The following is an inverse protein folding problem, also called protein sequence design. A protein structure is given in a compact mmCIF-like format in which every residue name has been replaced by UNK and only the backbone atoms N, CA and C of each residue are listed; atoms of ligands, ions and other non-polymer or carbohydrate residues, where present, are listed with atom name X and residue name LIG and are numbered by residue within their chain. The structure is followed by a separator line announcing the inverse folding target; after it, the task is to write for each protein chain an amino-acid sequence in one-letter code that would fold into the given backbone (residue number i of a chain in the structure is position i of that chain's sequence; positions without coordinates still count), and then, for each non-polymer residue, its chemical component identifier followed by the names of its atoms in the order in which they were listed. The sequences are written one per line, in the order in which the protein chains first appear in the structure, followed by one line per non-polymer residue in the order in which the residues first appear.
data_IF_381473480656
#
_entry.id   IF_381473480656
#
_cell.length_a   1.000
_cell.length_b   1.000
_cell.length_c   1.000
_cell.angle_alpha   90.00
_cell.angle_beta   90.00
_cell.angle_gamma   90.00
#
_symmetry.space_group_name_H-M   'P 1'
#
loop_
_entity.id
_entity.type
_entity.pdbx_description
1 polymer ?
#
# COMPACT_ATOMS: atom_id res chain seq x y z
N UNK A 1 -15.83 23.75 1.15
CA UNK A 1 -14.64 23.62 1.13
C UNK A 1 -13.76 23.18 2.40
N UNK A 2 -13.38 22.06 2.72
CA UNK A 2 -13.06 21.15 4.49
C UNK A 2 -11.38 22.17 3.92
N UNK A 3 -10.91 22.88 4.90
CA UNK A 3 -9.36 23.65 5.33
C UNK A 3 -9.08 22.42 6.11
N UNK A 4 -8.41 21.38 5.06
CA UNK A 4 -7.39 20.55 5.24
C UNK A 4 -6.40 21.22 6.75
N UNK A 5 -6.97 20.64 7.96
CA UNK A 5 -6.45 21.03 9.12
C UNK A 5 -4.46 20.33 9.05
N UNK A 6 -3.69 20.58 9.40
CA UNK A 6 -2.85 20.02 9.56
C UNK A 6 -2.40 19.24 10.90
N UNK A 7 -1.80 18.09 10.10
CA UNK A 7 -2.05 16.74 11.16
C UNK A 7 -1.20 17.42 12.44
N UNK A 8 -0.46 17.74 12.23
CA UNK A 8 0.26 18.61 13.39
C UNK A 8 -0.55 19.01 14.68
N UNK A 9 -1.80 19.74 14.30
CA UNK A 9 -2.50 20.43 14.81
C UNK A 9 -3.43 19.85 15.42
N UNK A 10 -4.13 18.63 14.77
CA UNK A 10 -5.35 17.59 15.09
C UNK A 10 -4.21 16.71 16.25
N UNK A 11 -3.02 16.22 16.20
CA UNK A 11 -2.26 15.75 17.05
C UNK A 11 -2.32 16.10 18.54
N UNK A 12 -2.14 17.14 18.45
CA UNK A 12 -1.53 17.92 19.68
C UNK A 12 -2.92 18.59 20.44
N UNK A 13 -4.31 18.83 19.61
CA UNK A 13 -5.32 19.18 19.99
C UNK A 13 -5.69 17.95 20.93
N UNK A 14 -5.80 17.06 20.32
CA UNK A 14 -6.09 15.39 20.97
C UNK A 14 -5.57 15.00 22.08
N UNK A 15 -4.03 15.59 22.23
CA UNK A 15 -3.25 14.93 23.11
C UNK A 15 -3.51 16.07 24.08
N UNK A 16 -3.80 17.40 24.18
CA UNK A 16 -4.08 17.82 25.12
C UNK A 16 -5.42 17.30 25.72
N UNK A 17 -6.37 17.32 25.00
CA UNK A 17 -7.57 16.62 26.00
C UNK A 17 -7.60 15.66 26.21
N UNK A 18 -6.81 14.75 25.57
CA UNK A 18 -6.72 13.52 26.23
C UNK A 18 -5.50 13.43 27.91
N UNK A 19 -5.02 14.21 27.87
CA UNK A 19 -4.36 14.46 28.86
C UNK A 19 -4.56 15.57 30.20
N UNK A 20 -5.42 16.14 29.51
CA UNK A 20 -6.07 17.10 30.51
C UNK A 20 -7.68 16.11 31.38
N UNK A 21 -8.32 15.27 30.43
CA UNK A 21 -9.09 14.19 30.81
C UNK A 21 -8.24 13.41 31.83
N UNK A 22 -7.19 12.72 31.85
CA UNK A 22 -6.71 12.07 33.01
C UNK A 22 -6.11 12.40 33.74
N UNK A 23 -5.62 14.27 33.69
CA UNK A 23 -5.49 14.84 35.10
C UNK A 23 -6.88 14.62 35.61
N UNK A 24 -7.55 15.51 35.48
CA UNK A 24 -8.63 15.86 36.04
C UNK A 24 -9.79 14.35 36.73
N UNK A 25 -9.86 13.49 35.59
CA UNK A 25 -9.72 12.17 36.15
C UNK A 25 -9.25 11.82 37.67
N UNK A 26 -7.67 11.63 37.35
CA UNK A 26 -6.32 10.88 38.34
C UNK A 26 -7.11 11.89 39.68
N UNK A 27 -7.21 13.48 39.55
CA UNK A 27 -7.25 14.26 40.68
C UNK A 27 -8.13 13.94 41.36
N UNK A 28 -9.45 13.37 40.29
CA UNK A 28 -11.41 13.14 41.17
C UNK A 28 -10.58 11.89 42.16
N UNK A 29 -9.90 11.01 41.42
CA UNK A 29 -9.40 9.75 42.11
C UNK A 29 -8.87 10.25 43.35
N UNK A 30 -7.97 10.69 43.72
CA UNK A 30 -7.01 10.87 44.79
C UNK A 30 -8.09 11.67 45.53
N UNK A 31 -8.82 12.94 44.69
CA UNK A 31 -9.58 13.18 46.21
C UNK A 31 -10.87 12.34 46.91
N UNK A 32 -11.47 11.51 46.42
CA UNK A 32 -12.25 10.20 46.96
C UNK A 32 -11.46 9.68 47.57
N UNK A 33 -10.22 9.49 47.62
CA UNK A 33 -9.52 8.55 48.27
C UNK A 33 -8.83 9.30 49.84
N UNK A 34 -8.81 10.70 49.27
CA UNK A 34 -8.63 11.60 50.83
C UNK A 34 -9.84 11.45 51.85
N UNK A 35 -10.61 11.67 50.65
CA UNK A 35 -11.96 12.06 51.72
C UNK A 35 -12.32 10.93 51.93
N UNK A 36 -12.20 9.81 51.66
CA UNK A 36 -12.41 8.40 52.52
C UNK A 36 -11.80 8.06 53.55
N UNK A 37 -10.28 8.03 53.26
CA UNK A 37 -9.69 8.35 54.31
C UNK A 37 -9.44 9.11 55.78
N UNK A 38 -10.16 10.23 55.20
CA UNK A 38 -10.10 11.36 56.33
C UNK A 38 -11.32 11.00 57.50
N UNK A 39 -12.06 10.66 56.45
CA UNK A 39 -13.62 10.37 57.34
C UNK A 39 -13.89 9.33 57.96
N UNK A 40 -12.98 8.05 57.37
CA UNK A 40 -13.51 6.65 58.37
C UNK A 40 -12.21 6.77 59.54
N UNK A 41 -11.33 7.51 59.34
CA UNK A 41 -10.58 7.88 60.29
C UNK A 41 -11.21 8.84 61.21
N UNK A 42 -12.23 9.52 60.82
CA UNK A 42 -12.39 10.58 62.09
C UNK A 42 -13.90 9.55 62.80
N UNK A 43 -14.40 8.43 61.80
CA UNK A 43 -15.63 7.40 62.39
C UNK A 43 -15.20 6.71 63.57
N UNK A 44 -13.67 5.88 63.26
CA UNK A 44 -12.52 5.29 63.71
C UNK A 44 -12.46 6.17 65.53
N UNK A 45 -12.19 7.22 65.15
CA UNK A 45 -11.77 7.93 66.60
C UNK A 45 -12.93 8.44 67.31
N UNK A 46 -14.12 8.53 66.71
CA UNK A 46 -15.46 8.62 67.55
C UNK A 46 -15.66 7.61 67.88
N UNK A 47 -15.62 6.37 67.32
CA UNK A 47 -15.98 5.07 67.80
C UNK A 47 -15.44 4.48 69.02
N UNK A 48 -13.88 4.59 68.80
CA UNK A 48 -12.96 4.52 70.49
C UNK A 48 -13.40 5.48 71.31
N UNK A 49 -13.25 6.50 70.91
CA UNK A 49 -14.09 7.78 72.00
C UNK A 49 -15.24 7.48 72.68
N UNK A 50 -16.28 6.89 71.88
CA UNK A 50 -17.34 6.20 72.08
C UNK A 50 -17.48 5.65 73.41
N UNK A 51 -16.52 3.88 72.46
CA UNK A 51 -16.54 2.88 73.69
C UNK A 51 -15.55 3.49 75.17
N UNK A 52 -15.02 4.01 75.06
CA UNK A 52 -13.57 4.67 76.18
C UNK A 52 -14.60 5.22 77.25
N UNK A 53 -15.86 6.11 76.94
CA UNK A 53 -16.60 6.75 77.96
C UNK A 53 -17.74 5.76 78.00
N UNK A 54 -18.52 4.86 77.13
CA UNK A 54 -18.85 3.84 78.17
C UNK A 54 -18.39 2.69 78.75
N UNK A 55 -17.15 2.49 78.92
CA UNK A 55 -16.87 1.85 79.91
C UNK A 55 -16.34 2.71 80.80
N UNK A 56 -15.77 3.83 80.97
CA UNK A 56 -15.87 4.65 82.42
C UNK A 56 -16.97 4.59 82.94
N UNK A 57 -17.93 4.90 81.94
CA UNK A 57 -19.79 5.43 82.79
C UNK A 57 -19.81 3.95 83.38
N UNK A 58 -19.62 2.58 82.84
CA UNK A 58 -19.70 1.38 83.87
C UNK A 58 -19.02 1.42 85.32
N UNK A 59 -17.57 2.29 85.15
CA UNK A 59 -17.49 1.78 86.01
C UNK A 59 -17.43 3.22 86.98
N UNK A 60 -18.04 4.31 86.68
CA UNK A 60 -17.93 5.45 87.76
C UNK A 60 -19.64 5.72 88.28
N UNK A 61 -20.33 5.12 87.20
CA UNK A 61 -22.29 5.39 86.96
C UNK A 61 -22.55 6.20 87.01
N UNK A 62 -21.75 7.27 86.56
CA UNK A 62 -21.94 8.72 86.69
C UNK A 62 -21.74 9.06 84.79
N UNK A 63 -22.46 9.75 83.91
CA UNK A 63 -21.91 10.70 83.15
C UNK A 63 -22.46 11.95 82.85
N UNK A 64 -21.16 12.80 83.18
CA UNK A 64 -21.33 14.05 82.50
C UNK A 64 -21.56 14.47 80.95
N UNK A 65 -22.46 15.37 80.49
CA UNK A 65 -22.43 16.11 79.13
C UNK A 65 -21.26 17.23 78.94
N UNK A 66 -20.11 16.73 77.47
CA UNK A 66 -19.08 17.38 76.96
C UNK A 66 -19.77 18.31 76.29
N UNK A 67 -19.44 19.58 76.34
CA UNK A 67 -19.73 20.43 75.22
C UNK A 67 -18.56 21.52 75.20
N UNK A 68 -17.65 21.26 73.93
CA UNK A 68 -17.07 22.36 73.50
C UNK A 68 -17.26 22.43 72.07
N UNK A 69 -16.16 23.57 71.66
CA UNK A 69 -16.50 24.39 70.16
C UNK A 69 -16.39 22.92 68.93
N UNK A 70 -15.33 22.07 69.48
CA UNK A 70 -15.48 21.07 68.51
C UNK A 70 -16.03 19.60 68.55
N UNK A 71 -16.22 19.37 69.60
CA UNK A 71 -17.27 18.41 70.21
C UNK A 71 -18.45 18.49 71.07
N UNK A 72 -19.55 18.37 71.09
CA UNK A 72 -20.30 17.95 72.12
C UNK A 72 -20.96 16.52 72.40
N UNK A 73 -20.99 15.96 73.41
CA UNK A 73 -21.24 14.10 74.02
C UNK A 73 -22.61 14.54 74.83
N UNK A 74 -23.75 14.16 74.63
CA UNK A 74 -24.64 13.87 75.46
C UNK A 74 -25.31 12.40 75.27
N UNK A 75 -26.12 12.56 76.34
CA UNK A 75 -27.17 11.34 76.13
C UNK A 75 -28.44 11.78 76.04
N UNK A 76 -28.90 10.90 74.50
CA UNK A 76 -30.66 11.45 74.10
C UNK A 76 -31.09 10.09 74.15
N UNK A 77 -32.19 10.38 74.11
CA UNK A 77 -33.37 9.12 74.31
C UNK A 77 -34.04 8.92 72.88
N UNK A 78 -33.55 7.73 72.24
CA UNK A 78 -34.01 7.52 70.63
C UNK A 78 -34.63 5.82 70.65
N UNK A 79 -36.18 6.03 70.27
CA UNK A 79 -37.21 5.00 69.94
C UNK A 79 -37.10 4.25 69.25
N UNK A 80 -35.88 4.52 68.46
CA UNK A 80 -36.57 3.92 66.96
C UNK A 80 -34.96 2.94 66.74
N UNK A 81 -33.84 3.58 67.13
CA UNK A 81 -32.71 2.93 66.81
C UNK A 81 -32.67 1.91 67.48
N UNK A 82 -31.59 1.35 66.95
CA UNK A 82 -30.85 -0.64 67.59
C UNK A 82 -29.87 -0.64 67.65
N UNK A 83 -28.93 0.16 66.53
CA UNK A 83 -27.52 0.26 66.55
C UNK A 83 -26.93 1.31 65.81
N UNK A 84 -25.73 1.34 66.40
CA UNK A 84 -24.85 2.45 65.94
C UNK A 84 -25.19 2.85 64.25
N UNK A 85 -25.13 4.33 64.37
CA UNK A 85 -25.58 5.32 63.21
C UNK A 85 -24.04 6.22 63.13
N UNK A 86 -23.98 6.91 62.07
CA UNK A 86 -23.21 8.02 62.01
C UNK A 86 -24.35 8.37 60.52
N UNK A 87 -24.37 9.93 61.00
CA UNK A 87 -24.95 10.90 60.22
C UNK A 87 -24.27 12.16 60.19
N UNK A 88 -24.36 12.67 58.69
CA UNK A 88 -23.44 14.07 58.42
C UNK A 88 -24.38 14.44 57.99
N UNK A 89 -24.26 16.23 58.94
CA UNK A 89 -25.44 17.10 58.54
C UNK A 89 -24.53 18.75 58.57
N UNK A 90 -24.89 19.42 57.62
CA UNK A 90 -24.70 21.05 57.85
C UNK A 90 -25.52 21.57 58.69
N UNK A 91 -25.02 22.90 59.54
CA UNK A 91 -25.56 23.47 60.11
C UNK A 91 -24.89 24.66 60.44
N UNK A 92 -25.93 25.96 59.70
CA UNK A 92 -24.93 27.31 59.82
C UNK A 92 -23.96 27.52 58.91
N UNK A 93 -23.53 26.87 57.90
CA UNK A 93 -22.53 26.66 56.60
C UNK A 93 -21.16 25.71 57.60
N UNK A 94 -21.35 25.35 58.49
CA UNK A 94 -20.54 23.99 59.48
C UNK A 94 -20.76 22.77 59.26
N UNK A 95 -19.99 22.16 58.90
CA UNK A 95 -20.31 20.37 58.85
C UNK A 95 -19.74 19.95 59.97
N UNK A 96 -20.94 18.39 60.32
CA UNK A 96 -20.26 17.63 61.65
C UNK A 96 -21.15 16.40 61.17
N UNK A 97 -20.28 15.59 61.99
CA UNK A 97 -20.52 14.56 62.07
C UNK A 97 -20.88 14.05 63.66
N UNK A 98 -22.09 13.14 63.12
CA UNK A 98 -22.83 13.00 64.06
C UNK A 98 -22.92 11.18 65.02
N UNK A 99 -22.12 10.52 65.46
CA UNK A 99 -22.25 9.33 65.92
C UNK A 99 -23.57 8.82 67.01
N UNK A 100 -24.22 7.95 67.11
CA UNK A 100 -25.01 7.69 68.06
C UNK A 100 -24.81 6.28 68.26
N UNK A 101 -24.09 6.48 69.56
CA UNK A 101 -23.65 5.13 70.03
C UNK A 101 -24.83 3.95 71.24
N UNK A 102 -25.00 3.12 71.10
CA UNK A 102 -25.83 2.56 71.90
C UNK A 102 -25.22 2.70 73.26
N UNK A 103 -25.79 3.14 74.34
CA UNK A 103 -25.41 3.23 75.54
C UNK A 103 -25.97 2.40 76.73
N UNK A 104 -27.46 2.54 76.51
CA UNK A 104 -28.52 1.88 77.37
C UNK A 104 -29.76 1.31 76.64
N UNK A 105 -29.79 -0.04 76.20
CA UNK A 105 -30.66 -0.44 75.12
C UNK A 105 -31.76 -0.50 75.98
N UNK A 106 -31.88 -1.32 77.19
CA UNK A 106 -33.26 -0.98 77.73
C UNK A 106 -33.92 0.28 77.96
N UNK A 107 -33.07 0.86 78.43
CA UNK A 107 -34.16 2.50 78.63
C UNK A 107 -33.44 3.14 77.71
N UNK A 108 -33.54 2.81 75.90
CA UNK A 108 -33.90 3.44 74.99
C UNK A 108 -32.27 4.63 74.48
N UNK A 109 -31.46 5.01 75.50
CA UNK A 109 -30.56 5.64 75.93
C UNK A 109 -29.29 5.45 74.72
N UNK A 110 -28.39 6.16 74.12
CA UNK A 110 -27.83 6.60 73.20
C UNK A 110 -26.46 7.39 73.48
N UNK A 111 -25.42 7.54 73.50
CA UNK A 111 -24.35 8.63 73.50
C UNK A 111 -24.41 8.73 72.10
N UNK A 112 -24.55 10.36 72.32
CA UNK A 112 -24.19 10.81 70.95
C UNK A 112 -23.20 12.06 71.20
N UNK A 113 -22.22 11.58 69.85
CA UNK A 113 -21.21 12.26 69.59
C UNK A 113 -21.09 13.15 68.69
N UNK A 114 -21.58 14.36 68.64
CA UNK A 114 -21.37 15.37 67.26
C UNK A 114 -19.83 16.10 67.45
N UNK A 115 -19.28 15.97 66.24
CA UNK A 115 -17.68 16.40 65.91
C UNK A 115 -18.20 17.43 64.59
N UNK A 116 -17.55 18.78 65.01
CA UNK A 116 -17.46 19.64 64.00
C UNK A 116 -16.17 19.20 63.35
N UNK A 117 -16.29 18.83 61.70
CA UNK A 117 -14.98 18.84 60.63
C UNK A 117 -14.84 19.33 59.64
N UNK A 118 -15.73 20.91 60.18
CA UNK A 118 -15.62 22.56 59.17
C UNK A 118 -13.67 22.65 58.86
N UNK A 119 -12.91 22.31 59.91
CA UNK A 119 -11.95 22.74 59.54
C UNK A 119 -10.99 21.17 58.78
N UNK A 120 -11.55 19.95 59.06
CA UNK A 120 -10.67 19.31 58.31
C UNK A 120 -11.13 18.96 57.16
N UNK A 121 -12.55 19.25 56.27
CA UNK A 121 -12.76 20.03 55.27
C UNK A 121 -11.94 20.76 54.14
N UNK A 122 -12.00 22.04 54.99
CA UNK A 122 -11.00 23.12 54.42
C UNK A 122 -9.86 22.47 54.48
N UNK A 123 -9.45 21.92 55.17
CA UNK A 123 -7.73 21.41 54.57
C UNK A 123 -7.66 20.62 53.75
N UNK A 124 -8.85 20.20 53.75
CA UNK A 124 -8.71 18.53 52.66
C UNK A 124 -8.75 19.18 51.28
N UNK A 125 -10.13 20.68 51.01
CA UNK A 125 -9.96 21.31 49.64
C UNK A 125 -8.03 21.91 49.19
N UNK A 126 -7.43 22.47 50.70
CA UNK A 126 -6.48 23.60 50.37
C UNK A 126 -5.77 22.15 50.10
N UNK A 127 -5.15 21.19 50.70
CA UNK A 127 -4.33 20.25 50.07
C UNK A 127 -4.85 19.62 48.69
N UNK A 128 -5.77 19.25 48.13
CA UNK A 128 -5.97 18.52 47.12
C UNK A 128 -5.80 19.77 45.89
N UNK A 129 -5.96 20.98 46.59
CA UNK A 129 -5.60 22.28 45.12
C UNK A 129 -4.16 22.65 45.14
N UNK A 130 -3.08 22.74 46.30
CA UNK A 130 -1.95 22.55 46.09
C UNK A 130 -1.03 20.96 45.41
N UNK A 131 -1.88 20.29 45.79
CA UNK A 131 -1.38 19.09 45.26
C UNK A 131 -1.51 19.04 43.70
N UNK A 132 -2.98 18.76 42.82
CA UNK A 132 -3.44 19.71 41.69
C UNK A 132 -1.94 20.02 40.71
N UNK A 133 -2.14 21.05 41.86
CA UNK A 133 -0.91 21.89 40.47
C UNK A 133 0.51 21.61 40.95
N UNK A 134 1.14 20.78 41.89
CA UNK A 134 1.88 19.98 42.26
C UNK A 134 2.35 19.35 41.18
N UNK A 135 1.12 18.26 41.15
CA UNK A 135 1.21 16.99 39.59
C UNK A 135 0.76 17.48 38.08
N UNK A 136 -0.22 18.71 38.37
CA UNK A 136 -0.62 19.24 37.06
C UNK A 136 0.30 19.54 36.37
N UNK A 137 1.47 20.65 36.80
CA UNK A 137 2.35 21.61 36.15
C UNK A 137 3.59 20.55 35.27
N UNK A 138 4.26 19.69 36.09
CA UNK A 138 5.06 18.60 35.64
C UNK A 138 4.31 17.42 34.65
N UNK A 139 3.43 17.13 35.19
CA UNK A 139 2.76 16.22 34.09
C UNK A 139 2.72 17.22 32.79
N UNK A 140 2.10 18.28 32.55
CA UNK A 140 2.24 18.68 31.77
C UNK A 140 3.13 19.02 30.94
N UNK A 141 4.58 19.37 31.68
CA UNK A 141 5.91 19.67 30.99
C UNK A 141 6.38 18.76 30.22
N UNK A 142 6.37 17.07 31.18
CA UNK A 142 6.53 15.67 30.51
C UNK A 142 5.70 15.80 29.16
N UNK A 143 4.63 15.84 29.21
CA UNK A 143 4.14 15.72 28.04
C UNK A 143 4.09 16.31 27.15
N UNK A 144 4.36 17.70 26.90
CA UNK A 144 5.30 18.28 26.15
C UNK A 144 6.53 17.97 25.71
N UNK A 145 7.27 17.66 26.23
CA UNK A 145 8.32 17.13 25.85
C UNK A 145 7.88 16.02 24.98
N UNK A 146 6.97 14.80 25.35
CA UNK A 146 7.13 14.07 24.85
C UNK A 146 6.50 14.03 23.89
N UNK A 147 5.51 15.07 23.80
CA UNK A 147 4.68 15.17 22.49
C UNK A 147 5.99 16.19 21.30
N UNK A 148 7.24 16.52 21.80
CA UNK A 148 7.99 17.08 20.65
C UNK A 148 8.74 15.98 20.49
N UNK A 149 9.31 15.06 21.54
CA UNK A 149 9.75 13.67 21.00
C UNK A 149 9.00 12.94 19.62
N UNK A 150 7.94 12.50 20.17
CA UNK A 150 7.04 11.91 19.03
C UNK A 150 6.65 12.77 18.11
N UNK A 151 6.73 14.11 17.16
CA UNK A 151 6.47 14.87 16.57
C UNK A 151 7.71 14.78 16.00
N UNK A 152 9.06 14.79 15.82
CA UNK A 152 10.81 14.39 15.42
C UNK A 152 10.45 13.12 15.13
N UNK A 153 10.29 11.61 15.92
CA UNK A 153 10.43 10.49 15.32
C UNK A 153 9.29 10.41 14.01
N UNK A 154 8.56 10.71 14.27
CA UNK A 154 7.51 9.84 13.23
C UNK A 154 7.10 11.11 12.59
N UNK A 155 6.84 12.11 12.45
CA UNK A 155 6.48 13.14 11.68
C UNK A 155 7.44 13.80 10.96
N UNK A 156 8.67 14.19 10.82
CA UNK A 156 9.34 14.57 10.77
C UNK A 156 10.10 13.53 9.26
N UNK A 157 10.37 11.97 9.47
CA UNK A 157 10.00 11.62 8.32
C UNK A 157 9.27 11.48 7.24
N UNK A 158 8.32 11.78 7.39
CA UNK A 158 7.11 11.16 6.53
C UNK A 158 6.89 12.58 6.00
N UNK A 159 7.58 13.98 6.36
CA UNK A 159 7.75 15.18 5.41
C UNK A 159 9.02 15.28 4.68
N UNK A 160 9.70 14.21 5.42
CA UNK A 160 11.58 14.47 4.39
C UNK A 160 10.91 13.65 3.53
N UNK A 161 10.17 12.25 2.73
CA UNK A 161 9.94 11.39 1.86
C UNK A 161 9.05 12.27 1.50
N UNK A 162 7.67 12.92 1.76
CA UNK A 162 6.88 13.50 0.78
C UNK A 162 7.54 15.07 0.39
N UNK A 163 8.12 15.54 0.58
CA UNK A 163 8.99 16.65 0.16
C UNK A 163 9.82 15.81 -0.77
N UNK A 164 10.61 15.15 -0.70
CA UNK A 164 11.43 14.03 -1.79
C UNK A 164 10.99 13.75 -2.72
N UNK A 165 9.84 13.17 -2.65
CA UNK A 165 8.79 12.85 -4.16
C UNK A 165 7.77 13.72 -4.20
N UNK A 166 7.97 15.23 -3.67
CA UNK A 166 7.17 15.64 -4.94
C UNK A 166 8.30 17.02 -5.50
N UNK A 167 9.73 16.57 -5.12
CA UNK A 167 10.83 17.15 -5.99
C UNK A 167 11.04 16.25 -7.29
N UNK A 168 10.47 14.83 -7.31
CA UNK A 168 10.69 14.17 -8.17
C UNK A 168 10.00 14.52 -9.82
N UNK A 169 10.97 14.78 -10.43
CA UNK A 169 10.35 14.65 -11.93
C UNK A 169 10.90 13.29 -12.72
N UNK A 170 10.73 13.24 -13.98
CA UNK A 170 10.91 12.35 -14.80
C UNK A 170 12.53 12.03 -15.24
N UNK A 171 13.60 13.54 -14.74
CA UNK A 171 14.36 13.67 -15.45
C UNK A 171 15.40 13.72 -13.85
N UNK A 172 14.59 13.95 -12.72
CA UNK A 172 15.12 13.83 -11.09
C UNK A 172 14.84 12.32 -10.12
N UNK A 173 14.49 11.75 -11.12
CA UNK A 173 14.41 10.19 -10.27
C UNK A 173 15.66 10.16 -9.16
N UNK A 174 15.39 10.21 -7.29
CA UNK A 174 16.31 10.05 -6.74
C UNK A 174 15.73 8.99 -5.63
N UNK A 175 16.59 7.97 -5.39
CA UNK A 175 16.30 7.02 -4.21
C UNK A 175 16.27 8.03 -2.83
N UNK A 176 15.60 7.18 -2.24
CA UNK A 176 14.90 7.44 -1.02
C UNK A 176 16.24 6.87 -0.18
N UNK A 177 16.93 7.08 0.41
CA UNK A 177 18.35 6.53 1.79
C UNK A 177 17.06 6.35 2.50
N UNK A 178 17.94 5.47 3.24
CA UNK A 178 17.09 4.86 4.62
C UNK A 178 17.71 5.07 5.62
N UNK A 179 19.42 5.53 5.54
CA UNK A 179 19.61 5.39 6.76
C UNK A 179 19.19 6.08 7.82
N UNK A 180 18.43 7.53 7.39
CA UNK A 180 18.27 8.71 8.24
C UNK A 180 16.81 8.41 8.30
N UNK A 181 16.07 7.41 8.08
CA UNK A 181 14.71 6.65 8.07
C UNK A 181 14.90 5.59 9.31
N UNK A 182 13.71 5.99 10.40
CA UNK A 182 13.44 4.86 11.65
C UNK A 182 13.13 3.62 10.75
N UNK A 183 13.67 2.22 11.19
CA UNK A 183 13.46 0.76 10.96
C UNK A 183 11.58 0.61 10.19
N UNK A 184 10.69 1.24 10.60
CA UNK A 184 9.19 1.10 10.70
C UNK A 184 8.78 2.10 9.07
N UNK A 185 9.63 2.75 8.62
CA UNK A 185 9.61 3.50 7.42
C UNK A 185 10.44 2.21 5.95
N UNK A 186 11.57 1.69 6.13
CA UNK A 186 12.39 1.40 5.61
C UNK A 186 11.26 0.20 4.47
N UNK A 187 10.57 -0.29 5.12
CA UNK A 187 9.29 -0.67 3.99
C UNK A 187 8.80 -0.23 3.34
N UNK A 188 8.24 1.00 3.56
CA UNK A 188 7.76 2.81 2.71
C UNK A 188 8.82 2.99 1.40
N UNK A 189 10.00 3.36 1.93
CA UNK A 189 11.22 3.18 1.20
C UNK A 189 11.41 2.54 -0.32
N UNK A 190 11.45 1.24 0.50
CA UNK A 190 11.71 -0.08 -0.75
C UNK A 190 10.44 0.38 -1.40
N UNK A 191 9.08 0.16 -1.40
CA UNK A 191 8.29 0.12 -2.35
C UNK A 191 8.22 1.45 -3.28
N UNK A 192 8.43 2.55 -2.82
CA UNK A 192 9.15 3.34 -3.32
C UNK A 192 10.12 3.80 -4.31
N UNK A 193 11.13 2.75 -3.76
CA UNK A 193 12.48 3.02 -4.43
C UNK A 193 12.69 2.46 -5.92
N UNK A 194 11.22 0.79 -5.27
CA UNK A 194 11.30 -0.05 -6.51
C UNK A 194 10.25 0.46 -7.26
N UNK A 195 9.19 1.33 -7.21
CA UNK A 195 8.71 2.22 -8.06
C UNK A 195 8.96 3.15 -9.33
N UNK A 196 10.64 3.85 -8.04
CA UNK A 196 11.15 4.74 -8.61
C UNK A 196 12.26 4.04 -9.97
N UNK A 197 12.68 3.03 -9.35
CA UNK A 197 13.15 2.36 -10.40
C UNK A 197 12.85 2.12 -11.78
N UNK A 198 11.77 1.21 -11.45
CA UNK A 198 10.65 0.70 -12.59
C UNK A 198 10.66 2.20 -13.67
N UNK A 199 9.76 3.45 -12.69
CA UNK A 199 9.48 4.52 -13.73
C UNK A 199 10.99 5.35 -14.26
N UNK A 200 12.45 4.77 -14.32
CA UNK A 200 13.47 5.42 -14.58
C UNK A 200 13.94 4.15 -15.68
N UNK A 201 13.65 2.59 -15.68
CA UNK A 201 13.74 1.62 -16.65
C UNK A 201 12.96 2.33 -17.89
N UNK A 202 11.64 2.68 -17.73
CA UNK A 202 10.87 2.91 -18.61
C UNK A 202 10.87 4.16 -19.60
N UNK A 203 11.87 5.07 -18.40
CA UNK A 203 11.42 6.91 -19.39
C UNK A 203 13.08 6.37 -20.23
N UNK A 204 14.02 5.58 -19.38
CA UNK A 204 15.19 5.20 -20.40
C UNK A 204 15.15 4.33 -21.66
N UNK A 205 13.89 3.31 -21.61
CA UNK A 205 14.02 2.89 -22.27
C UNK A 205 13.09 3.51 -23.66
N UNK A 206 11.83 4.43 -23.10
CA UNK A 206 10.93 5.09 -24.39
C UNK A 206 12.32 6.29 -24.53
N UNK A 207 13.62 6.83 -24.36
CA UNK A 207 13.94 7.71 -25.03
C UNK A 207 14.67 6.63 -25.76
N UNK A 208 15.04 5.75 -25.53
CA UNK A 208 16.14 4.54 -26.00
C UNK A 208 15.61 4.49 -27.60
N UNK A 209 14.13 4.34 -27.63
CA UNK A 209 13.40 4.00 -28.55
C UNK A 209 13.21 4.82 -29.43
N UNK A 210 12.78 5.92 -29.24
CA UNK A 210 12.89 7.11 -29.93
C UNK A 210 13.79 7.78 -30.73
N UNK A 211 15.17 7.26 -29.99
CA UNK A 211 16.78 7.91 -30.44
C UNK A 211 16.86 7.14 -31.62
N UNK A 212 16.51 5.53 -31.54
CA UNK A 212 16.41 4.28 -32.24
C UNK A 212 15.21 4.26 -33.59
N UNK A 213 14.41 5.13 -33.26
CA UNK A 213 12.97 5.00 -34.75
C UNK A 213 13.69 5.95 -35.35
N UNK A 214 14.15 7.26 -34.83
CA UNK A 214 14.54 8.67 -35.31
C UNK A 214 15.69 7.99 -36.17
N UNK A 215 16.77 7.17 -36.30
CA UNK A 215 17.87 6.54 -36.32
C UNK A 215 17.56 6.06 -37.43
N UNK A 216 16.71 5.15 -37.69
CA UNK A 216 16.38 4.32 -38.46
C UNK A 216 15.41 4.61 -39.70
N UNK A 217 14.64 5.95 -39.58
CA UNK A 217 13.98 6.46 -40.19
C UNK A 217 14.73 7.47 -41.19
N UNK A 218 15.91 8.48 -40.22
CA UNK A 218 16.81 9.11 -41.44
C UNK A 218 17.54 8.64 -42.22
N UNK A 219 18.02 7.04 -42.08
CA UNK A 219 18.46 6.41 -42.63
C UNK A 219 18.29 6.02 -44.26
N UNK A 220 17.19 5.19 -44.63
CA UNK A 220 16.37 5.69 -45.57
C UNK A 220 15.77 6.62 -46.60
N UNK A 221 15.32 7.41 -45.58
CA UNK A 221 15.01 9.24 -46.48
C UNK A 221 16.27 9.81 -46.93
N UNK A 222 17.96 9.75 -46.53
CA UNK A 222 18.98 9.99 -46.87
C UNK A 222 19.29 9.06 -47.63
N UNK A 223 19.27 7.88 -48.00
CA UNK A 223 19.48 7.34 -49.16
C UNK A 223 18.69 7.16 -50.52
N UNK A 224 17.01 7.93 -50.21
CA UNK A 224 16.43 7.95 -51.44
C UNK A 224 16.74 9.63 -52.04
N UNK A 225 17.57 10.31 -50.93
CA UNK A 225 17.69 11.62 -50.95
C UNK A 225 18.46 11.70 -52.41
N UNK A 226 19.93 10.87 -51.48
CA UNK A 226 21.06 10.90 -52.43
C UNK A 226 20.58 10.30 -53.71
N UNK A 227 19.61 9.54 -53.89
CA UNK A 227 20.08 8.27 -55.21
C UNK A 227 19.33 9.23 -56.16
N UNK A 228 17.94 10.20 -55.77
CA UNK A 228 17.07 10.97 -56.54
C UNK A 228 17.70 12.09 -56.98
N UNK A 229 18.91 12.69 -56.12
CA UNK A 229 19.49 13.73 -56.52
C UNK A 229 20.74 13.44 -57.74
N UNK A 230 21.32 12.28 -57.44
CA UNK A 230 22.18 11.77 -58.50
C UNK A 230 21.65 11.20 -59.54
N UNK A 231 20.58 10.83 -59.65
CA UNK A 231 19.85 10.57 -61.05
C UNK A 231 19.16 11.85 -61.75
N UNK A 232 18.71 12.94 -60.89
CA UNK A 232 18.75 13.86 -61.54
C UNK A 232 19.77 14.98 -61.90
N UNK A 233 21.08 14.23 -61.47
CA UNK A 233 22.48 15.56 -62.26
C UNK A 233 22.87 15.13 -63.58
N UNK A 234 21.93 14.43 -64.31
CA UNK A 234 21.92 13.93 -65.83
C UNK A 234 21.29 13.04 -66.37
N UNK A 235 20.70 13.83 -67.85
CA UNK A 235 20.31 12.41 -68.43
C UNK A 235 20.39 11.20 -68.67
N UNK A 236 19.39 10.68 -68.00
CA UNK A 236 19.55 8.85 -67.66
C UNK A 236 18.57 8.15 -69.09
N UNK A 237 18.66 6.62 -69.17
CA UNK A 237 17.60 5.94 -69.49
C UNK A 237 16.75 5.92 -68.86
N UNK A 238 15.67 5.67 -69.32
CA UNK A 238 14.07 5.45 -68.77
C UNK A 238 14.07 4.50 -67.76
N UNK A 239 14.73 3.48 -68.09
CA UNK A 239 14.66 2.09 -66.99
C UNK A 239 15.87 2.48 -65.87
N UNK A 240 16.73 3.87 -66.09
CA UNK A 240 16.97 3.92 -64.53
C UNK A 240 16.50 4.89 -63.97
N UNK A 241 15.70 5.42 -64.16
CA UNK A 241 14.30 6.65 -64.00
C UNK A 241 13.44 5.26 -62.77
N UNK A 242 13.12 4.61 -63.60
CA UNK A 242 11.98 3.20 -63.30
C UNK A 242 12.49 2.78 -61.88
N UNK A 243 14.09 2.69 -62.03
CA UNK A 243 14.66 1.72 -60.93
C UNK A 243 14.72 2.49 -59.78
N UNK A 244 14.91 3.88 -59.88
CA UNK A 244 15.47 4.72 -58.98
C UNK A 244 14.38 5.06 -58.15
N UNK A 245 12.59 5.23 -58.91
CA UNK A 245 11.30 4.84 -58.56
C UNK A 245 10.99 3.87 -57.85
N UNK A 246 11.08 2.78 -58.52
CA UNK A 246 10.94 1.76 -57.62
C UNK A 246 11.22 1.48 -56.29
N UNK A 247 12.65 1.41 -56.08
CA UNK A 247 14.04 1.87 -55.07
C UNK A 247 13.08 2.86 -53.47
N UNK A 248 12.66 4.26 -54.39
CA UNK A 248 12.11 5.00 -53.27
C UNK A 248 10.46 4.53 -52.88
N UNK A 249 9.90 3.93 -53.90
CA UNK A 249 8.40 3.81 -53.48
C UNK A 249 8.85 2.34 -52.35
N UNK A 250 9.73 1.44 -52.54
CA UNK A 250 10.11 0.17 -51.47
C UNK A 250 10.53 1.61 -50.14
N UNK A 251 11.47 1.84 -50.28
CA UNK A 251 12.16 2.69 -49.07
C UNK A 251 11.39 3.63 -48.53
N UNK A 252 10.01 4.08 -49.43
CA UNK A 252 8.67 4.79 -48.37
C UNK A 252 7.57 3.27 -47.47
N UNK A 253 7.58 2.34 -48.39
CA UNK A 253 6.95 1.30 -47.33
C UNK A 253 7.78 0.49 -46.56
N UNK A 254 8.93 0.52 -46.53
CA UNK A 254 9.52 -0.12 -45.42
C UNK A 254 9.50 1.15 -44.42
N UNK A 255 9.47 2.54 -44.88
CA UNK A 255 9.34 3.12 -43.63
C UNK A 255 7.83 3.61 -43.02
N UNK A 256 6.83 2.86 -43.60
CA UNK A 256 5.58 2.97 -43.00
C UNK A 256 5.30 2.31 -42.12
N UNK A 257 5.94 0.55 -42.29
CA UNK A 257 5.81 -0.29 -41.54
C UNK A 257 6.33 0.40 -40.74
N UNK A 258 7.35 1.06 -40.48
CA UNK A 258 8.16 0.85 -39.01
C UNK A 258 7.28 2.15 -38.56
N UNK A 259 7.11 3.10 -38.98
CA UNK A 259 5.62 3.77 -38.20
C UNK A 259 4.42 3.33 -37.72
N UNK A 260 4.26 2.14 -38.57
CA UNK A 260 3.39 1.24 -37.85
C UNK A 260 3.50 0.36 -36.48
N UNK A 261 4.67 0.07 -36.44
CA UNK A 261 5.54 -0.86 -35.54
C UNK A 261 5.44 -0.17 -34.63
N UNK A 262 6.23 1.59 -34.55
CA UNK A 262 6.28 2.49 -33.28
C UNK A 262 4.56 3.02 -32.46
N UNK A 263 3.86 3.04 -33.90
CA UNK A 263 2.17 2.94 -32.83
C UNK A 263 1.49 1.71 -32.20
N UNK A 264 2.28 0.49 -33.02
CA UNK A 264 1.56 -0.70 -32.18
C UNK A 264 2.32 -0.88 -31.01
N UNK A 265 3.30 -0.15 -30.06
CA UNK A 265 4.18 -0.09 -29.37
C UNK A 265 2.86 0.81 -28.37
N UNK A 266 2.42 2.18 -28.63
CA UNK A 266 1.59 2.81 -27.97
C UNK A 266 0.28 2.05 -27.58
N UNK A 267 0.23 1.47 -28.85
CA UNK A 267 -1.85 0.30 -28.68
C UNK A 267 -1.31 -0.79 -27.68
N UNK A 268 -0.16 -1.69 -27.69
CA UNK A 268 0.10 -2.58 -26.78
C UNK A 268 0.13 -2.17 -25.32
N UNK A 269 0.80 -0.80 -25.10
CA UNK A 269 0.59 0.13 -23.49
C UNK A 269 -1.43 0.25 -23.68
N UNK A 270 -1.70 0.84 -24.28
CA UNK A 270 -2.81 0.60 -23.82
C UNK A 270 -3.57 -0.30 -23.43
N UNK A 271 -3.57 -1.62 -24.38
CA UNK A 271 -3.84 -2.68 -24.48
C UNK A 271 -3.60 -3.73 -22.96
N UNK A 272 -2.91 -3.00 -22.21
CA UNK A 272 -2.46 -3.89 -20.69
C UNK A 272 -3.65 -3.27 -20.27
N UNK A 273 -4.87 -2.52 -20.18
CA UNK A 273 -5.57 -2.17 -19.23
C UNK A 273 -7.21 -2.21 -20.17
N UNK A 274 -6.90 -2.79 -20.91
CA UNK A 274 -8.37 -4.08 -21.80
C UNK A 274 -8.70 -4.93 -20.69
N UNK A 275 -9.87 -5.27 -20.63
CA UNK A 275 -10.46 -6.78 -19.88
C UNK A 275 -10.19 -7.84 -20.54
N UNK A 276 -10.12 -8.58 -19.89
CA UNK A 276 -10.10 -10.09 -20.45
C UNK A 276 -11.27 -10.34 -21.00
N UNK A 277 -11.08 -11.44 -22.26
CA UNK A 277 -12.12 -11.85 -22.75
C UNK A 277 -11.94 -13.83 -22.44
N UNK A 278 -13.35 -14.29 -22.15
CA UNK A 278 -13.42 -16.01 -22.16
C UNK A 278 -13.41 -16.05 -23.63
N UNK A 279 -12.41 -16.64 -24.00
CA UNK A 279 -12.25 -17.82 -25.50
C UNK A 279 -12.31 -19.14 -25.52
N UNK A 280 -12.57 -19.86 -26.77
CA UNK A 280 -11.47 -20.91 -26.59
C UNK A 280 -10.19 -21.07 -27.46
N UNK A 281 -9.11 -21.21 -26.86
CA UNK A 281 -8.13 -21.03 -27.58
C UNK A 281 -7.52 -21.79 -28.40
N UNK A 282 -8.03 -23.08 -28.22
CA UNK A 282 -7.86 -23.71 -29.64
C UNK A 282 -8.56 -23.28 -30.95
N UNK A 283 -9.77 -23.02 -30.83
CA UNK A 283 -10.90 -22.66 -31.78
C UNK A 283 -9.75 -21.30 -32.62
N UNK A 284 -9.44 -20.22 -31.56
CA UNK A 284 -8.54 -19.29 -31.91
C UNK A 284 -7.36 -18.89 -32.45
N UNK A 285 -6.54 -19.98 -31.94
CA UNK A 285 -5.48 -20.34 -32.71
C UNK A 285 -5.38 -21.32 -34.21
N UNK A 286 -6.38 -22.24 -33.88
CA UNK A 286 -6.76 -22.74 -35.34
C UNK A 286 -7.38 -21.47 -36.42
N UNK A 287 -8.22 -20.02 -35.75
CA UNK A 287 -8.70 -19.69 -37.12
C UNK A 287 -7.72 -18.41 -37.56
N UNK A 288 -6.64 -18.61 -36.44
CA UNK A 288 -5.77 -17.71 -36.81
C UNK A 288 -4.30 -18.28 -37.91
N UNK A 289 -4.47 -19.52 -37.39
CA UNK A 289 -3.41 -20.14 -38.25
C UNK A 289 -3.60 -20.66 -40.16
N UNK A 290 -5.26 -20.51 -40.16
CA UNK A 290 -5.72 -20.28 -41.50
C UNK A 290 -5.60 -19.11 -42.06
N UNK A 291 -5.85 -18.20 -41.20
CA UNK A 291 -5.61 -16.61 -41.88
C UNK A 291 -3.84 -16.69 -42.12
N UNK A 292 -3.20 -17.18 -41.66
CA UNK A 292 -1.79 -16.99 -41.77
C UNK A 292 -1.41 -18.13 -43.33
N UNK A 293 -2.09 -19.18 -43.67
CA UNK A 293 -1.98 -20.15 -44.46
C UNK A 293 -2.01 -19.08 -45.49
N UNK A 294 -2.84 -17.82 -45.81
CA UNK A 294 -3.46 -17.06 -47.10
C UNK A 294 -2.01 -16.78 -47.51
N UNK A 295 -1.44 -15.94 -46.08
CA UNK A 295 -0.56 -14.90 -46.00
C UNK A 295 0.87 -15.61 -46.52
N UNK A 296 0.98 -16.63 -46.35
CA UNK A 296 1.89 -17.70 -46.79
C UNK A 296 1.82 -18.30 -48.15
N UNK A 297 1.34 -18.23 -48.72
CA UNK A 297 0.83 -18.77 -50.17
C UNK A 297 1.26 -18.45 -51.16
N UNK A 298 2.45 -17.24 -51.00
CA UNK A 298 3.30 -16.86 -52.34
C UNK A 298 4.50 -17.61 -51.82
N UNK A 299 5.03 -18.08 -50.75
CA UNK A 299 6.36 -18.70 -50.67
C UNK A 299 5.29 -20.53 -50.51
N UNK A 300 4.82 -20.54 -50.89
CA UNK A 300 4.46 -21.89 -50.65
C UNK A 300 5.05 -22.96 -49.32
N UNK A 301 4.67 -22.11 -48.39
CA UNK A 301 5.09 -22.78 -46.80
C UNK A 301 3.56 -23.35 -45.87
N UNK A 302 4.01 -24.25 -45.79
CA UNK A 302 2.90 -25.11 -45.08
C UNK A 302 2.71 -24.88 -43.49
N UNK A 303 1.71 -24.47 -43.39
CA UNK A 303 1.84 -24.22 -41.80
C UNK A 303 0.51 -25.05 -41.42
N UNK A 304 0.82 -25.82 -40.00
CA UNK A 304 0.47 -26.98 -39.63
C UNK A 304 -0.37 -26.53 -37.78
N UNK A 305 -1.27 -26.56 -37.77
CA UNK A 305 -1.62 -26.35 -36.39
C UNK A 305 -2.05 -27.88 -35.47
N UNK A 306 -1.51 -27.97 -34.33
CA UNK A 306 -1.76 -28.96 -33.33
C UNK A 306 -1.84 -28.67 -31.81
N UNK A 307 -3.22 -29.39 -31.40
CA UNK A 307 -3.46 -29.29 -29.83
C UNK A 307 -3.60 -30.51 -28.81
N UNK A 308 -2.88 -30.73 -27.87
CA UNK A 308 -3.31 -31.71 -27.48
C UNK A 308 -4.20 -32.00 -26.48
N UNK A 309 -5.41 -30.61 -26.89
CA UNK A 309 -6.61 -30.81 -26.20
C UNK A 309 -7.49 -30.09 -27.22
N UNK A 310 -9.38 -31.26 -27.27
CA UNK A 310 -9.71 -30.29 -28.19
C UNK A 310 -10.35 -28.84 -27.96
N UNK A 311 -11.10 -28.30 -26.84
CA UNK A 311 -10.91 -27.06 -26.55
C UNK A 311 -10.35 -26.73 -25.08
N UNK A 312 -10.19 -25.30 -25.04
CA UNK A 312 -9.31 -24.72 -24.05
C UNK A 312 -10.06 -23.25 -23.71
N UNK A 313 -11.13 -23.30 -22.92
CA UNK A 313 -11.05 -22.03 -22.58
C UNK A 313 -10.64 -21.20 -21.31
N UNK A 314 -9.92 -20.51 -21.63
CA UNK A 314 -9.25 -19.57 -20.93
C UNK A 314 -9.61 -17.76 -21.14
N UNK A 315 -9.38 -17.11 -20.06
CA UNK A 315 -9.68 -15.48 -20.15
C UNK A 315 -8.76 -14.90 -20.23
N UNK A 316 -7.81 -13.92 -21.10
CA UNK A 316 -7.09 -13.50 -21.59
C UNK A 316 -7.34 -12.35 -22.96
N UNK A 317 -6.53 -11.41 -22.35
CA UNK A 317 -6.17 -10.01 -23.39
C UNK A 317 -6.16 -10.37 -24.96
N UNK A 318 -6.86 -10.50 -25.46
CA UNK A 318 -6.95 -11.09 -26.89
C UNK A 318 -5.84 -10.53 -28.05
N UNK A 319 -6.08 -9.24 -27.47
CA UNK A 319 -4.85 -8.20 -28.44
C UNK A 319 -3.23 -8.55 -28.08
N UNK A 320 -2.73 -8.34 -26.86
CA UNK A 320 -1.78 -9.04 -26.28
C UNK A 320 -1.69 -10.15 -26.73
N UNK A 321 -2.18 -10.95 -26.87
CA UNK A 321 -2.00 -12.44 -27.52
C UNK A 321 -1.73 -12.55 -28.87
N UNK A 322 -2.50 -11.99 -28.95
CA UNK A 322 -2.72 -11.65 -30.69
C UNK A 322 -1.49 -11.20 -31.13
N UNK A 323 -1.01 -10.09 -30.68
CA UNK A 323 0.27 -9.51 -30.90
C UNK A 323 1.28 -10.54 -31.00
N UNK A 324 1.88 -11.61 -30.11
CA UNK A 324 2.60 -12.54 -29.90
C UNK A 324 2.20 -13.55 -30.79
N UNK A 325 1.62 -13.87 -31.53
CA UNK A 325 1.33 -15.07 -31.95
C UNK A 325 1.22 -14.40 -33.12
N UNK A 326 1.32 -13.22 -33.55
CA UNK A 326 1.42 -12.48 -35.15
C UNK A 326 3.00 -12.40 -35.37
N UNK A 327 3.37 -12.00 -34.50
CA UNK A 327 4.87 -11.52 -34.33
C UNK A 327 5.82 -12.95 -34.42
N UNK A 328 5.24 -13.97 -33.67
CA UNK A 328 6.51 -15.38 -34.21
C UNK A 328 6.00 -16.08 -35.42
N UNK A 329 4.46 -15.84 -35.94
CA UNK A 329 4.04 -16.20 -37.14
C UNK A 329 4.78 -15.43 -38.35
N UNK A 330 4.95 -14.29 -38.32
CA UNK A 330 5.36 -13.48 -39.28
C UNK A 330 7.20 -13.48 -39.14
N UNK A 331 7.43 -13.98 -37.93
CA UNK A 331 9.05 -13.86 -38.12
C UNK A 331 9.08 -15.44 -39.13
N UNK A 332 8.80 -16.88 -38.48
CA UNK A 332 8.19 -17.66 -38.92
C UNK A 332 8.20 -18.01 -40.81
N UNK A 333 7.35 -17.17 -40.86
CA UNK A 333 7.35 -16.80 -42.60
C UNK A 333 8.41 -16.39 -43.36
N UNK A 334 8.76 -15.40 -42.59
CA UNK A 334 9.94 -14.11 -43.24
C UNK A 334 11.40 -14.80 -43.57
N UNK A 335 11.40 -16.12 -42.34
CA UNK A 335 12.86 -16.52 -42.00
C UNK A 335 13.18 -18.05 -43.00
N UNK A 336 11.63 -18.77 -43.19
CA UNK A 336 11.47 -19.97 -43.75
C UNK A 336 11.73 -19.65 -45.14
N UNK A 337 12.69 -20.96 -45.80
CA UNK A 337 12.56 -20.78 -46.98
C UNK A 337 10.78 -21.39 -47.94
N UNK A 338 11.23 -21.16 -49.07
CA UNK A 338 10.23 -21.23 -49.98
C UNK A 338 9.78 -23.19 -49.81
N UNK A 339 8.89 -23.80 -49.71
CA UNK A 339 8.20 -25.06 -49.74
C UNK A 339 8.77 -25.55 -48.75
N UNK A 340 8.71 -24.94 -47.95
CA UNK A 340 9.28 -25.68 -46.10
C UNK A 340 8.09 -25.53 -45.18
N UNK A 341 8.24 -25.81 -43.95
CA UNK A 341 6.78 -26.20 -43.12
C UNK A 341 6.94 -25.22 -41.59
N UNK A 342 5.99 -24.92 -41.16
CA UNK A 342 6.04 -23.87 -40.13
C UNK A 342 4.63 -25.00 -38.98
N UNK A 343 5.10 -24.85 -37.89
CA UNK A 343 3.94 -25.60 -37.05
C UNK A 343 4.18 -25.25 -35.90
N UNK A 344 2.47 -24.56 -35.36
CA UNK A 344 2.07 -23.78 -34.73
C UNK A 344 1.44 -25.23 -33.41
N UNK A 345 1.63 -25.33 -32.33
CA UNK A 345 1.58 -26.08 -31.34
C UNK A 345 0.81 -25.63 -30.08
N UNK A 346 0.05 -26.15 -29.80
CA UNK A 346 -0.56 -26.25 -28.09
C UNK A 346 -0.42 -27.12 -27.39
N UNK A 347 0.27 -26.93 -26.26
CA UNK A 347 0.26 -27.94 -25.32
C UNK A 347 -0.55 -27.63 -24.17
N UNK A 348 -1.33 -27.94 -23.49
CA UNK A 348 -1.94 -27.52 -22.17
C UNK A 348 -1.44 -28.28 -20.81
N UNK A 349 -0.90 -28.38 -20.23
CA UNK A 349 -0.33 -29.22 -18.71
C UNK A 349 -1.21 -28.10 -17.38
N UNK A 350 -0.55 -29.14 -16.31
CA UNK A 350 -1.77 -28.67 -15.20
C UNK A 350 -1.20 -27.24 -14.68
N UNK A 351 -0.22 -26.56 -14.82
CA UNK A 351 -0.03 -25.31 -14.35
C UNK A 351 -0.01 -24.56 -15.38
N UNK A 352 0.47 -25.12 -16.84
CA UNK A 352 0.87 -23.94 -17.96
C UNK A 352 -0.03 -24.36 -19.14
N UNK A 353 0.08 -23.51 -20.02
CA UNK A 353 -0.64 -22.82 -21.45
C UNK A 353 0.49 -22.80 -21.98
N UNK A 354 1.12 -23.89 -22.99
CA UNK A 354 2.55 -23.55 -23.73
C UNK A 354 2.09 -23.38 -25.30
N UNK A 355 2.02 -22.37 -25.80
CA UNK A 355 2.22 -22.31 -27.18
C UNK A 355 3.70 -21.92 -27.80
N UNK A 356 4.17 -23.15 -28.63
CA UNK A 356 5.01 -22.75 -29.90
C UNK A 356 5.19 -22.91 -31.50
N UNK A 357 5.66 -22.11 -31.78
CA UNK A 357 6.05 -21.59 -33.39
C UNK A 357 7.35 -22.30 -33.91
N UNK A 358 7.34 -23.60 -34.48
CA UNK A 358 8.54 -23.79 -34.84
C UNK A 358 8.40 -23.69 -36.18
N UNK A 359 9.96 -23.18 -36.74
CA UNK A 359 9.92 -23.06 -38.52
C UNK A 359 11.24 -24.13 -39.20
N UNK A 360 11.81 -23.77 -40.33
CA UNK A 360 12.36 -24.35 -40.73
C UNK A 360 12.92 -23.46 -41.37
N UNK A 361 13.50 -22.27 -40.94
CA UNK A 361 14.25 -21.87 -41.55
C UNK A 361 15.96 -21.62 -40.78
N UNK A 362 16.81 -20.14 -40.86
CA UNK A 362 17.94 -20.32 -41.36
C UNK A 362 18.56 -20.38 -39.21
N UNK A 363 17.29 -20.36 -38.53
CA UNK A 363 17.99 -20.52 -37.09
C UNK A 363 18.22 -19.21 -36.61
N UNK A 364 19.22 -19.08 -35.03
CA UNK A 364 19.34 -17.53 -34.72
C UNK A 364 20.76 -18.05 -33.92
N UNK A 365 21.46 -16.90 -33.82
CA UNK A 365 22.41 -16.43 -32.62
C UNK A 365 21.73 -16.60 -31.14
N UNK A 366 21.66 -17.61 -30.25
CA UNK A 366 21.29 -17.52 -29.34
C UNK A 366 21.98 -16.52 -28.51
N UNK A 367 23.40 -16.25 -28.62
CA UNK A 367 24.05 -15.40 -27.74
C UNK A 367 23.85 -13.67 -28.33
N UNK A 368 22.71 -13.32 -29.07
CA UNK A 368 22.46 -12.43 -29.39
C UNK A 368 21.16 -11.75 -28.49
N UNK A 369 20.62 -10.78 -27.81
CA UNK A 369 19.34 -10.38 -27.37
C UNK A 369 18.64 -10.11 -28.19
N UNK A 370 18.13 -10.96 -29.15
CA UNK A 370 16.85 -10.49 -30.37
C UNK A 370 15.34 -10.01 -30.26
N UNK A 371 15.33 -10.23 -28.64
CA UNK A 371 14.20 -8.62 -28.21
C UNK A 371 14.59 -7.61 -28.02
N UNK A 372 15.40 -6.72 -27.62
CA UNK A 372 16.26 -5.65 -27.57
C UNK A 372 15.62 -5.15 -29.25
N UNK A 373 14.97 -3.61 -29.01
CA UNK A 373 14.70 -3.02 -30.47
C UNK A 373 15.77 -2.71 -31.37
N UNK A 374 15.31 -2.72 -32.54
CA UNK A 374 15.94 -2.41 -33.52
C UNK A 374 17.33 -3.68 -34.11
N UNK A 375 17.22 -4.73 -33.44
CA UNK A 375 18.09 -5.81 -33.67
C UNK A 375 17.29 -6.48 -34.95
N UNK A 376 18.58 -6.76 -35.74
CA UNK A 376 17.99 -7.36 -36.67
C UNK A 376 18.84 -8.86 -37.12
N UNK A 377 18.39 -9.46 -37.36
CA UNK A 377 19.79 -10.78 -37.80
C UNK A 377 20.06 -10.93 -39.87
N UNK A 378 20.82 -11.14 -40.16
CA UNK A 378 21.42 -10.73 -41.23
C UNK A 378 20.81 -9.92 -42.18
N UNK A 379 20.84 -9.92 -43.27
CA UNK A 379 20.20 -8.67 -44.49
C UNK A 379 18.60 -8.61 -44.75
N UNK A 380 18.11 -9.13 -44.01
CA UNK A 380 16.62 -9.34 -44.20
C UNK A 380 15.76 -7.89 -43.92
N UNK A 381 15.09 -7.80 -44.77
CA UNK A 381 14.01 -6.52 -44.65
C UNK A 381 13.47 -6.57 -43.37
N UNK A 382 12.88 -5.68 -42.97
CA UNK A 382 12.04 -5.29 -41.45
C UNK A 382 12.79 -4.80 -40.23
N UNK A 383 12.00 -4.07 -39.48
CA UNK A 383 12.74 -3.19 -38.57
C UNK A 383 13.18 -3.45 -37.17
N UNK A 384 13.37 -4.64 -36.95
CA UNK A 384 13.56 -5.06 -35.91
C UNK A 384 12.84 -4.75 -34.73
N UNK A 385 11.76 -4.41 -34.72
CA UNK A 385 10.69 -4.16 -33.68
C UNK A 385 9.77 -5.47 -33.11
N UNK A 386 9.22 -6.47 -34.44
CA UNK A 386 8.45 -7.32 -34.05
C UNK A 386 8.67 -8.22 -32.26
N UNK A 387 9.65 -8.45 -32.48
CA UNK A 387 9.88 -9.30 -30.94
C UNK A 387 9.90 -8.16 -29.66
N UNK A 388 10.71 -7.75 -30.12
CA UNK A 388 10.38 -6.26 -28.87
C UNK A 388 9.02 -6.20 -28.78
N UNK A 389 8.05 -5.93 -29.32
CA UNK A 389 6.73 -5.97 -29.38
C UNK A 389 6.18 -7.08 -28.47
N UNK A 390 6.57 -8.52 -29.30
CA UNK A 390 6.26 -9.73 -28.44
C UNK A 390 6.26 -9.38 -26.88
N UNK A 391 7.80 -9.26 -26.51
CA UNK A 391 7.97 -8.73 -25.46
C UNK A 391 7.21 -8.03 -24.66
N UNK A 392 7.10 -6.81 -24.72
CA UNK A 392 5.88 -6.15 -24.29
C UNK A 392 4.81 -6.86 -23.96
N UNK A 393 4.25 -7.30 -24.91
CA UNK A 393 2.70 -7.96 -24.91
C UNK A 393 3.05 -9.01 -23.99
N UNK A 394 3.76 -9.98 -23.83
CA UNK A 394 4.20 -10.91 -22.97
C UNK A 394 4.43 -10.67 -21.34
N UNK A 395 5.01 -9.57 -21.25
CA UNK A 395 5.75 -8.82 -19.94
C UNK A 395 3.94 -8.57 -19.38
N UNK A 396 3.35 -7.75 -20.19
CA UNK A 396 1.74 -7.27 -20.29
C UNK A 396 1.07 -8.13 -19.28
N UNK A 397 0.44 -9.69 -19.91
CA UNK A 397 0.19 -10.64 -19.88
C UNK A 397 0.66 -11.26 -18.45
N UNK A 398 1.74 -10.89 -18.27
CA UNK A 398 2.56 -11.78 -17.17
C UNK A 398 3.13 -13.10 -17.80
N UNK A 399 3.16 -13.15 -19.11
CA UNK A 399 3.75 -14.32 -19.63
C UNK A 399 5.25 -14.51 -19.84
N UNK A 400 6.06 -15.45 -20.17
CA UNK A 400 6.96 -15.99 -20.45
C UNK A 400 7.43 -16.57 -21.60
N UNK A 401 8.43 -15.59 -22.50
CA UNK A 401 8.57 -15.58 -24.04
C UNK A 401 10.09 -16.20 -24.31
N UNK A 402 10.04 -17.28 -25.00
CA UNK A 402 11.67 -17.77 -25.11
C UNK A 402 11.98 -17.77 -26.67
N UNK A 403 13.02 -17.91 -27.36
CA UNK A 403 13.31 -17.91 -28.48
C UNK A 403 14.90 -19.17 -28.52
N UNK A 404 14.64 -20.44 -29.48
CA UNK A 404 15.73 -21.15 -29.43
C UNK A 404 16.16 -21.99 -30.49
N UNK A 405 17.26 -22.50 -31.24
CA UNK A 405 17.40 -23.27 -32.10
C UNK A 405 16.60 -24.04 -32.10
N UNK A 406 16.09 -24.98 -33.01
CA UNK A 406 15.75 -26.53 -32.95
C UNK A 406 16.82 -27.87 -32.63
N UNK A 407 16.29 -28.66 -31.69
CA UNK A 407 16.76 -29.86 -30.46
C UNK A 407 16.68 -30.96 -31.68
N UNK A 408 16.21 -30.85 -32.81
CA UNK A 408 15.84 -31.86 -33.65
C UNK A 408 16.88 -32.44 -34.39
N UNK A 409 18.04 -31.80 -34.81
CA UNK A 409 19.03 -31.63 -35.76
C UNK A 409 18.61 -31.15 -36.90
N UNK A 410 17.68 -30.38 -37.17
CA UNK A 410 17.00 -29.31 -38.28
C UNK A 410 17.41 -28.07 -38.09
N UNK A 411 17.69 -27.34 -39.36
CA UNK A 411 17.67 -25.93 -38.97
C UNK A 411 16.67 -25.24 -38.97
N UNK A 412 16.17 -24.19 -38.01
CA UNK A 412 15.12 -23.65 -37.35
C UNK A 412 14.79 -22.86 -36.39
N UNK A 413 13.77 -22.23 -35.94
CA UNK A 413 13.79 -21.89 -34.82
C UNK A 413 12.91 -22.22 -33.88
N UNK A 414 12.67 -22.14 -32.90
CA UNK A 414 11.37 -22.54 -31.85
C UNK A 414 11.09 -20.81 -31.13
N UNK A 415 10.06 -20.58 -31.27
CA UNK A 415 9.55 -19.46 -30.32
C UNK A 415 7.96 -20.08 -30.01
N UNK A 416 8.42 -19.78 -28.80
CA UNK A 416 7.51 -20.12 -27.47
C UNK A 416 7.13 -19.26 -26.27
N UNK A 417 5.97 -19.40 -26.19
CA UNK A 417 5.26 -18.55 -25.23
C UNK A 417 4.35 -19.58 -24.05
N UNK A 418 4.65 -18.97 -22.95
CA UNK A 418 4.54 -19.73 -21.83
C UNK A 418 3.37 -18.97 -21.14
N UNK A 419 1.99 -19.63 -20.31
CA UNK A 419 0.67 -18.71 -20.09
C UNK A 419 0.40 -19.58 -18.76
N UNK A 420 0.64 -18.85 -17.53
CA UNK A 420 0.19 -19.77 -16.33
C UNK A 420 -1.27 -19.70 -16.60
N UNK A 421 -1.87 -21.54 -16.24
CA UNK A 421 -2.85 -21.87 -16.34
C UNK A 421 -4.08 -21.50 -15.13
N UNK A 422 -4.42 -20.57 -14.86
CA UNK A 422 -5.53 -19.67 -14.42
C UNK A 422 -7.00 -20.82 -13.66
N UNK A 423 -6.90 -21.87 -14.28
CA UNK A 423 -8.39 -22.72 -14.04
C UNK A 423 -8.45 -22.85 -12.71
N UNK A 424 -7.77 -22.39 -12.15
CA UNK A 424 -8.02 -22.05 -10.45
C UNK A 424 -8.82 -21.22 -10.17
N UNK A 425 -10.18 -21.49 -9.89
CA UNK A 425 -11.13 -20.61 -9.39
C UNK A 425 -10.56 -20.24 -8.14
N UNK A 426 -10.32 -18.79 -7.91
CA UNK A 426 -9.99 -18.30 -6.53
C UNK A 426 -12.16 -18.56 -6.17
N UNK A 427 -12.08 -19.33 -5.13
CA UNK A 427 -12.99 -19.24 -4.28
C UNK A 427 -12.38 -17.68 -3.66
N UNK A 428 -13.14 -16.40 -3.73
CA UNK A 428 -13.10 -15.52 -2.54
C UNK A 428 -13.56 -16.25 -1.36
N UNK A 429 -12.79 -16.48 -0.11
CA UNK A 429 -13.12 -15.78 1.27
C UNK A 429 -13.24 -14.45 1.79
#
# INVERSE_FOLDING_TARGET
MMESKSIYKQFYIKLIIATSLFIIALSFIFYEYARSTVYDNIQESMLTHAKQLYEESLSTKTFEPIKNDNISIALVDNSILRNLKFQNYENNGNYYIKLLYPFDLENKKFLQIIKNISLERELLYSVIFKNLFVLAIPGFILMLLYSLAVSKSLLKPIIQINKKLSNMDENTLTQIDKKDLPIEFHSLANSINSLTNRIETYVKFKKELFIGAAHELKTPLAVMKLKNEVTLKKKREIEQYEETLKLTIKSIDDMNIMISSILDIGRTEGAQFEQNIELDLVEYIKKKANDYRMLSAQKNIIITFFSNVNHLNTSIQVTLFNQILQNFVQNAIKFTPNEKAIAIRLKKTKEEIIITVTDEGIGIDEKVDLFAPFKRVGNQSGVGLGLFLAKNASDALRAKITLKNRDDGKSGCIAKLVLNNTSKTTKLK
#
